data_IF_213229755988
#
_entry.id   IF_213229755988
#
_cell.length_a   1.000
_cell.length_b   1.000
_cell.length_c   1.000
_cell.angle_alpha   90.00
_cell.angle_beta   90.00
_cell.angle_gamma   90.00
#
_symmetry.space_group_name_H-M   'P 1'
#
loop_
_entity.id
_entity.type
_entity.pdbx_description
1 polymer ?
#
# COMPACT_ATOMS: atom_id res chain seq x y z
N UNK A 1 -8.02 -5.15 1.34
CA UNK A 1 -7.61 -6.16 0.89
C UNK A 1 -6.82 -7.39 1.29
N UNK A 2 -6.74 -8.40 1.98
CA UNK A 2 -6.12 -8.26 3.60
C UNK A 2 -4.53 -9.72 2.39
N UNK A 3 -4.58 -9.59 1.40
CA UNK A 3 -3.47 -10.86 0.74
C UNK A 3 -2.36 -10.17 -0.29
N UNK A 4 -2.42 -8.54 -0.46
CA UNK A 4 -1.62 -7.64 -1.13
C UNK A 4 -0.90 -7.04 -0.68
N UNK A 5 0.72 -6.77 -1.15
CA UNK A 5 1.33 -5.85 -0.13
C UNK A 5 1.49 -4.39 -0.17
N UNK A 6 1.84 -3.72 1.09
CA UNK A 6 2.27 -2.26 0.80
C UNK A 6 3.80 -2.08 0.58
N UNK A 7 3.48 -1.25 -0.78
CA UNK A 7 4.81 -0.61 -1.02
C UNK A 7 4.12 1.37 -1.16
N UNK A 8 5.13 2.23 -0.88
CA UNK A 8 5.15 3.33 -0.86
C UNK A 8 5.65 3.89 -1.91
N UNK A 9 6.18 2.90 -3.04
CA UNK A 9 6.02 3.40 -4.73
C UNK A 9 6.17 1.63 -4.98
N UNK A 10 4.57 1.81 -5.25
CA UNK A 10 3.80 0.06 -5.61
C UNK A 10 4.07 0.40 -7.15
N UNK A 11 3.83 -1.11 -7.60
CA UNK A 11 4.20 -1.48 -9.02
C UNK A 11 2.50 -2.18 -9.25
N UNK A 12 1.87 -1.42 -8.41
CA UNK A 12 0.47 -1.87 -9.17
C UNK A 12 -0.52 -0.58 -8.56
N UNK A 13 -1.67 -0.47 -9.31
CA UNK A 13 -2.72 0.55 -8.81
C UNK A 13 -3.92 -0.06 -8.91
N UNK A 14 -5.13 -0.22 -7.86
CA UNK A 14 -6.34 -0.75 -7.39
C UNK A 14 -7.44 0.12 -8.17
N UNK A 15 -8.30 0.06 -8.53
CA UNK A 15 -9.30 0.60 -8.83
C UNK A 15 -10.77 -0.05 -7.47
N UNK A 16 -10.76 0.59 -6.66
CA UNK A 16 -11.01 -0.08 -5.41
C UNK A 16 -13.25 -0.20 -5.76
N UNK A 17 -13.45 0.39 -6.70
CA UNK A 17 -14.97 -0.19 -7.50
C UNK A 17 -15.18 -0.90 -8.05
N UNK A 18 -13.73 -1.10 -9.26
CA UNK A 18 -14.15 -2.13 -10.45
C UNK A 18 -13.40 -3.29 -9.54
N UNK A 19 -12.47 -3.49 -8.57
CA UNK A 19 -11.84 -4.30 -8.16
C UNK A 19 -11.02 -4.82 -9.04
N UNK A 20 -10.49 -4.34 -10.01
CA UNK A 20 -9.62 -4.53 -10.83
C UNK A 20 -8.08 -3.62 -10.66
N UNK A 21 -6.84 -4.75 -10.64
CA UNK A 21 -5.44 -4.21 -10.54
C UNK A 21 -5.04 -3.73 -12.03
N UNK A 22 -4.41 -2.71 -11.99
CA UNK A 22 -3.58 -2.29 -13.14
C UNK A 22 -1.59 -2.19 -13.12
N UNK A 23 -1.10 -3.14 -13.32
CA UNK A 23 0.13 -2.26 -13.65
C UNK A 23 0.50 -1.54 -14.10
N UNK A 24 1.75 -0.92 -13.01
CA UNK A 24 2.31 0.87 -13.33
C UNK A 24 3.45 0.50 -14.07
N UNK A 25 3.87 -0.43 -14.16
CA UNK A 25 5.66 -1.13 -14.31
C UNK A 25 5.10 -2.52 -14.71
N UNK A 26 6.70 -2.55 -15.57
CA UNK A 26 6.32 -4.30 -15.99
C UNK A 26 6.55 -5.19 -14.42
N UNK A 27 6.07 -6.09 -14.23
CA UNK A 27 5.85 -7.24 -13.30
C UNK A 27 6.56 -8.32 -13.78
N UNK A 28 7.51 -9.14 -13.26
CA UNK A 28 8.36 -10.14 -13.79
C UNK A 28 8.17 -11.24 -12.50
N UNK A 29 8.60 -12.59 -13.10
CA UNK A 29 8.26 -13.63 -12.43
C UNK A 29 8.93 -13.81 -10.82
N UNK A 30 8.58 -14.07 -9.63
CA UNK A 30 8.69 -13.72 -8.56
C UNK A 30 9.08 -12.14 -8.09
N UNK A 31 8.45 -11.53 -8.49
CA UNK A 31 8.35 -9.97 -7.92
C UNK A 31 6.76 -10.03 -7.07
N UNK A 32 6.33 -9.14 -5.75
CA UNK A 32 5.64 -8.80 -5.17
C UNK A 32 4.36 -7.83 -5.91
N UNK A 33 3.18 -8.49 -6.18
CA UNK A 33 2.70 -7.07 -6.54
C UNK A 33 1.69 -6.24 -5.22
N UNK A 34 1.79 -5.39 -5.35
CA UNK A 34 2.15 -4.16 -4.24
C UNK A 34 1.39 -3.09 -4.49
N UNK A 35 0.54 -2.77 -3.91
CA UNK A 35 -0.20 -1.43 -3.82
C UNK A 35 0.16 0.06 -2.49
N UNK A 36 -0.51 0.88 -2.41
CA UNK A 36 -0.36 1.87 -1.54
C UNK A 36 -1.45 2.17 -0.91
N UNK A 37 -1.44 1.80 0.42
CA UNK A 37 -2.64 1.44 1.23
C UNK A 37 -2.92 3.06 1.96
N UNK A 38 -2.25 3.90 1.64
CA UNK A 38 -2.99 5.10 1.94
C UNK A 38 -3.74 5.79 0.87
N UNK A 39 -3.44 4.90 -0.20
CA UNK A 39 -4.33 5.82 -1.46
C UNK A 39 -5.45 4.74 -1.49
N UNK A 40 -5.28 3.42 -0.78
CA UNK A 40 -6.40 2.74 -1.11
C UNK A 40 -8.06 2.15 0.37
N UNK A 41 -6.87 2.31 1.32
CA UNK A 41 -7.68 1.52 2.73
C UNK A 41 -7.65 3.09 3.05
N UNK A 42 -9.35 3.49 3.69
CA UNK A 42 -9.42 4.61 4.54
C UNK A 42 -8.56 4.08 5.98
N UNK A 43 -9.12 2.80 6.47
CA UNK A 43 -8.92 2.63 7.90
C UNK A 43 -7.88 1.16 7.80
N UNK A 44 -6.55 0.96 8.18
CA UNK A 44 -6.06 -0.05 8.30
C UNK A 44 -7.11 -1.29 9.42
N UNK A 45 -6.90 -2.50 9.49
CA UNK A 45 -7.39 -3.03 10.90
C UNK A 45 -5.68 -3.08 11.73
N UNK A 46 -4.96 -2.92 11.35
CA UNK A 46 -3.76 -2.64 11.99
C UNK A 46 -2.65 -1.63 11.59
N UNK A 47 -2.20 -0.79 12.19
CA UNK A 47 -1.02 -0.30 11.38
C UNK A 47 0.16 -0.92 11.87
N UNK A 48 1.37 0.08 10.73
CA UNK A 48 2.44 -1.11 11.08
C UNK A 48 3.77 -0.56 10.59
N UNK A 49 4.96 -0.79 10.98
CA UNK A 49 6.16 0.01 10.46
C UNK A 49 6.51 -0.89 8.89
N UNK A 50 6.52 0.14 8.02
CA UNK A 50 6.21 -0.27 6.58
C UNK A 50 8.19 -0.59 6.66
N UNK A 51 8.69 -1.85 5.53
CA UNK A 51 9.95 -2.07 5.31
C UNK A 51 9.83 -2.24 3.99
N UNK A 52 9.10 -1.42 2.96
CA UNK A 52 9.06 -1.58 1.71
C UNK A 52 10.01 -1.23 0.45
N UNK A 53 11.09 -0.30 1.39
CA UNK A 53 12.56 -0.26 0.86
C UNK A 53 12.38 0.77 -0.09
N UNK A 54 11.33 1.35 -0.74
CA UNK A 54 11.27 3.01 -1.08
C UNK A 54 12.22 4.04 -0.27
N UNK A 55 12.64 4.48 -1.45
CA UNK A 55 13.39 6.07 -0.61
C UNK A 55 12.71 7.14 -0.53
N UNK A 56 11.37 6.80 -0.81
CA UNK A 56 10.31 7.76 -0.43
C UNK A 56 9.24 7.03 0.64
N UNK A 57 9.60 5.97 1.33
CA UNK A 57 9.22 5.18 2.54
C UNK A 57 8.47 6.03 3.42
N UNK A 58 7.63 6.29 3.78
CA UNK A 58 6.67 6.92 4.88
C UNK A 58 6.77 6.35 6.21
N UNK A 59 7.50 5.24 6.33
CA UNK A 59 7.78 5.00 7.64
C UNK A 59 6.79 4.14 8.52
N UNK A 60 5.91 4.78 8.87
CA UNK A 60 4.32 3.68 9.50
C UNK A 60 3.41 3.86 8.99
N UNK A 61 2.76 3.46 8.52
CA UNK A 61 1.60 2.96 7.55
C UNK A 61 0.28 2.83 8.34
N UNK A 62 -0.67 3.95 8.67
CA UNK A 62 -2.25 3.85 9.03
C UNK A 62 -3.35 4.17 8.60
N UNK A 63 -3.31 3.93 7.02
CA UNK A 63 -4.45 4.67 6.69
C UNK A 63 -4.41 5.28 6.00
N UNK A 64 -5.54 6.10 5.43
CA UNK A 64 -6.12 7.38 4.98
C UNK A 64 -6.18 8.21 5.52
N UNK A 65 -7.23 7.76 6.57
CA UNK A 65 -7.97 9.28 7.95
C UNK A 65 -7.94 8.37 9.31
N UNK A 66 -7.01 7.62 9.57
CA UNK A 66 -6.58 7.88 10.71
C UNK A 66 -5.82 8.80 11.32
N UNK A 67 -6.37 9.70 12.63
CA UNK A 67 -5.85 10.58 12.67
C UNK A 67 -4.38 10.32 14.16
N UNK A 68 -3.43 10.91 13.55
CA UNK A 68 -1.76 10.62 14.51
C UNK A 68 -2.61 11.26 15.78
N UNK A 69 -3.14 10.10 16.67
CA UNK A 69 -2.75 10.21 17.94
C UNK A 69 -1.54 10.20 18.47
N UNK A 70 -0.77 11.40 18.54
CA UNK A 70 0.40 11.57 18.98
C UNK A 70 0.24 11.36 20.62
N UNK A 71 1.11 9.97 21.93
CA UNK A 71 1.46 9.83 22.47
C UNK A 71 2.80 10.01 22.16
#
# INVERSE_FOLDING_TARGET
MGRVLHSCEPNSFVNMETQEFYALQDINVGDYVTIDYLKTEDMLFQSFQCACGSTDCKGYITGRNTKKTMV
#
